data_IF_834969553097
#
_entry.id   IF_834969553097
#
_cell.length_a   1.000
_cell.length_b   1.000
_cell.length_c   1.000
_cell.angle_alpha   90.00
_cell.angle_beta   90.00
_cell.angle_gamma   90.00
#
_symmetry.space_group_name_H-M   'P 1'
#
loop_
_entity.id
_entity.type
_entity.pdbx_description
1 polymer ?
#
# COMPACT_ATOMS: atom_id res chain seq x y z
N UNK A 1 -2.74 -4.05 29.52
CA UNK A 1 -2.32 -3.41 28.98
C UNK A 1 -2.65 -3.21 27.83
N UNK A 2 -3.32 -3.95 27.14
CA UNK A 2 -4.07 -3.87 25.94
C UNK A 2 -5.46 -3.14 25.84
N UNK A 3 -5.85 -2.92 26.86
CA UNK A 3 -7.57 -2.18 26.55
C UNK A 3 -7.50 -1.05 26.50
N UNK A 4 -6.15 -0.09 26.98
CA UNK A 4 -6.41 1.59 26.77
C UNK A 4 -5.69 1.74 25.42
N UNK A 5 -5.19 0.80 24.40
CA UNK A 5 -5.09 1.41 23.02
C UNK A 5 -5.83 1.23 22.06
N UNK A 6 -6.91 0.01 22.22
CA UNK A 6 -8.27 -0.20 21.60
C UNK A 6 -9.21 1.32 22.17
N UNK A 7 -9.31 1.76 23.28
CA UNK A 7 -10.22 2.75 23.49
C UNK A 7 -9.33 3.82 22.81
N UNK A 8 -8.28 4.58 22.57
CA UNK A 8 -7.81 5.38 21.69
C UNK A 8 -8.11 5.62 20.59
N UNK A 9 -8.38 4.40 19.99
CA UNK A 9 -8.20 3.98 18.30
C UNK A 9 -9.98 3.91 18.13
N UNK A 10 -11.04 3.61 19.08
CA UNK A 10 -12.37 4.21 18.50
C UNK A 10 -12.92 5.84 19.11
N UNK A 11 -11.90 6.55 19.47
CA UNK A 11 -12.10 8.18 19.64
C UNK A 11 -11.46 8.42 18.73
N UNK A 12 -10.59 8.60 18.20
CA UNK A 12 -10.20 9.22 17.15
C UNK A 12 -11.18 8.64 15.63
N UNK A 13 -12.11 8.00 15.57
CA UNK A 13 -12.81 8.15 14.61
C UNK A 13 -14.52 8.99 14.26
N UNK A 14 -14.33 9.88 15.70
CA UNK A 14 -15.30 10.47 15.37
C UNK A 14 -15.16 12.25 14.65
N UNK A 15 -14.10 12.39 14.44
CA UNK A 15 -12.86 13.78 14.68
C UNK A 15 -13.11 14.12 13.31
N UNK A 16 -13.37 13.29 12.21
CA UNK A 16 -13.01 13.45 11.17
C UNK A 16 -14.30 13.86 10.08
N UNK A 17 -14.99 14.92 9.62
CA UNK A 17 -16.50 15.21 9.48
C UNK A 17 -16.12 14.74 8.10
N UNK A 18 -17.63 13.88 8.15
CA UNK A 18 -18.26 13.82 6.85
C UNK A 18 -17.32 13.15 5.73
N UNK A 19 -15.96 13.08 5.58
CA UNK A 19 -14.78 12.94 4.39
C UNK A 19 -15.06 11.68 4.27
N UNK A 20 -15.31 10.63 2.89
CA UNK A 20 -15.48 9.18 2.97
C UNK A 20 -14.11 8.59 3.53
N UNK A 21 -13.81 7.98 4.79
CA UNK A 21 -13.32 6.87 5.07
C UNK A 21 -13.16 5.98 4.61
N UNK A 22 -12.01 5.36 3.98
CA UNK A 22 -12.32 3.77 3.23
C UNK A 22 -11.42 3.15 3.98
N UNK A 23 -11.67 1.90 4.50
CA UNK A 23 -10.99 1.05 5.28
C UNK A 23 -10.19 0.10 4.41
N UNK A 24 -9.32 -0.03 5.23
CA UNK A 24 -8.68 -1.66 3.83
C UNK A 24 -7.69 -2.51 4.94
N UNK A 25 -8.11 -3.90 4.92
CA UNK A 25 -7.99 -4.77 4.98
C UNK A 25 -6.77 -5.69 4.58
N UNK A 26 -5.26 -6.20 4.76
CA UNK A 26 -4.54 -6.40 4.46
C UNK A 26 -3.47 -7.87 5.38
N UNK A 27 -3.64 -8.77 4.41
CA UNK A 27 -2.74 -10.03 4.57
C UNK A 27 -2.01 -10.14 3.60
N UNK A 28 -0.53 -9.88 4.29
CA UNK A 28 0.76 -10.43 3.18
C UNK A 28 1.59 -12.05 4.12
N UNK A 29 0.92 -12.92 3.43
CA UNK A 29 2.14 -14.20 3.32
C UNK A 29 3.29 -13.91 2.30
N UNK A 30 4.48 -14.24 3.51
CA UNK A 30 5.88 -14.38 2.95
C UNK A 30 6.46 -15.58 3.51
N UNK A 31 7.15 -16.05 2.08
CA UNK A 31 8.11 -17.09 2.47
C UNK A 31 9.74 -16.83 1.93
N UNK A 32 10.40 -17.25 2.73
CA UNK A 32 11.97 -17.35 2.12
C UNK A 32 11.97 -18.35 1.47
N UNK A 33 12.84 -18.30 0.30
CA UNK A 33 13.10 -19.64 -1.01
C UNK A 33 14.91 -19.36 -0.91
N UNK A 34 15.55 -19.72 -0.69
CA UNK A 34 16.84 -19.47 -1.04
C UNK A 34 17.54 -18.61 -1.55
N UNK A 35 17.50 -17.63 -2.77
CA UNK A 35 18.32 -16.41 -2.39
C UNK A 35 17.08 -15.01 -2.95
N UNK A 36 15.77 -15.54 -2.69
CA UNK A 36 14.23 -14.72 -3.02
C UNK A 36 13.44 -15.15 -1.78
N UNK A 37 12.83 -14.14 -1.42
CA UNK A 37 11.36 -13.77 -1.18
C UNK A 37 10.14 -14.07 -1.72
N UNK A 38 9.04 -14.73 -2.12
CA UNK A 38 7.80 -14.83 -2.25
C UNK A 38 6.72 -14.64 -1.22
N UNK A 39 5.83 -13.54 -1.87
CA UNK A 39 5.10 -12.94 -1.12
C UNK A 39 3.30 -13.36 -1.81
N UNK A 40 2.73 -13.64 -0.88
CA UNK A 40 1.29 -13.71 -1.45
C UNK A 40 0.33 -12.41 -0.57
N UNK A 41 -0.08 -10.72 -1.35
CA UNK A 41 -1.07 -10.29 -0.54
C UNK A 41 -2.58 -9.67 -0.95
N UNK A 42 -3.19 -10.41 -0.01
CA UNK A 42 -4.41 -9.75 -0.39
C UNK A 42 -5.12 -8.51 0.60
N UNK A 43 -5.80 -7.61 0.02
CA UNK A 43 -6.43 -6.27 0.23
C UNK A 43 -7.89 -6.45 0.14
N UNK A 44 -8.84 -5.96 0.77
CA UNK A 44 -10.31 -5.85 1.12
C UNK A 44 -10.29 -4.47 1.29
N UNK A 45 -11.51 -3.92 0.82
CA UNK A 45 -11.80 -2.47 0.75
C UNK A 45 -13.32 -2.20 1.15
N UNK A 46 -13.58 -1.14 2.24
CA UNK A 46 -14.68 -0.86 2.67
C UNK A 46 -14.65 0.01 2.41
N UNK A 47 -16.28 0.92 1.96
CA UNK A 47 -16.77 2.47 2.62
C UNK A 47 -18.35 2.37 3.32
N UNK A 48 -18.56 3.56 4.09
CA UNK A 48 -19.92 3.30 4.54
C UNK A 48 -20.43 3.58 3.45
N UNK A 49 -20.56 4.13 2.56
CA UNK A 49 -21.53 4.30 1.35
C UNK A 49 -22.03 3.02 0.57
N UNK A 50 -21.06 2.51 0.21
CA UNK A 50 -20.31 1.34 -0.84
C UNK A 50 -20.32 0.02 -0.44
N UNK A 51 -20.27 -0.46 0.55
CA UNK A 51 -19.46 -1.31 1.72
C UNK A 51 -18.69 -2.30 0.96
N UNK A 52 -18.87 -3.26 0.22
CA UNK A 52 -17.65 -3.88 0.24
C UNK A 52 -17.33 -3.50 -1.61
N UNK A 53 -16.44 -2.55 -1.90
CA UNK A 53 -16.03 -2.60 -3.44
C UNK A 53 -15.02 -3.19 -3.90
N UNK A 54 -13.96 -3.25 -3.09
CA UNK A 54 -12.51 -3.24 -3.98
C UNK A 54 -11.77 -4.78 -3.05
N UNK A 55 -11.06 -5.32 -4.19
CA UNK A 55 -10.67 -6.64 -3.50
C UNK A 55 -9.26 -6.66 -4.42
N UNK A 56 -8.03 -6.86 -3.96
CA UNK A 56 -6.82 -7.44 -5.10
C UNK A 56 -5.70 -9.04 -4.44
N UNK A 57 -5.95 -9.23 -5.09
CA UNK A 57 -4.89 -10.49 -4.92
C UNK A 57 -3.06 -9.81 -5.61
N UNK A 58 -2.29 -9.73 -4.71
CA UNK A 58 -0.95 -9.88 -5.53
C UNK A 58 -0.01 -11.03 -5.10
N UNK A 59 0.86 -11.24 -5.98
CA UNK A 59 1.65 -12.65 -6.36
C UNK A 59 3.08 -11.92 -6.52
N UNK A 60 4.12 -11.90 -5.73
CA UNK A 60 5.70 -11.38 -5.84
C UNK A 60 6.19 -12.18 -5.27
N UNK A 61 7.99 -12.13 -6.22
CA UNK A 61 8.75 -12.29 -5.86
C UNK A 61 9.80 -11.34 -5.83
N UNK A 62 10.80 -11.05 -4.52
CA UNK A 62 11.93 -10.34 -4.20
C UNK A 62 12.78 -10.86 -4.30
N UNK A 63 13.83 -10.01 -5.45
CA UNK A 63 15.35 -10.93 -5.23
C UNK A 63 16.40 -10.16 -4.92
N UNK A 64 16.90 -10.43 -3.69
CA UNK A 64 18.36 -9.33 -3.52
C UNK A 64 19.49 -9.01 -4.57
N UNK A 65 19.76 -8.32 -5.03
CA UNK A 65 20.93 -7.67 -6.13
C UNK A 65 21.95 -7.66 -5.41
N UNK A 66 21.88 -7.39 -4.15
CA UNK A 66 22.75 -6.15 -3.25
C UNK A 66 22.53 -6.65 -1.58
N UNK A 67 23.29 -5.97 -0.65
CA UNK A 67 22.66 -5.22 0.43
C UNK A 67 21.55 -4.33 0.55
N UNK A 68 21.83 -3.68 -0.45
CA UNK A 68 20.70 -2.17 -0.59
C UNK A 68 20.05 -2.37 -1.76
N UNK A 69 20.16 -3.60 -2.74
CA UNK A 69 19.85 -3.43 -3.93
C UNK A 69 18.76 -4.39 -3.76
N UNK A 70 17.60 -4.08 -4.62
CA UNK A 70 16.41 -5.41 -4.51
C UNK A 70 15.68 -5.26 -5.91
N UNK A 71 15.11 -6.34 -6.39
CA UNK A 71 14.28 -5.79 -7.89
C UNK A 71 13.17 -6.77 -7.44
N UNK A 72 11.97 -6.57 -8.03
CA UNK A 72 10.68 -7.79 -7.31
C UNK A 72 9.79 -7.64 -8.99
N UNK A 73 9.31 -8.98 -9.04
CA UNK A 73 8.44 -9.23 -10.10
C UNK A 73 7.43 -9.44 -9.58
N UNK A 74 5.65 -9.21 -10.13
CA UNK A 74 4.90 -8.94 -9.27
C UNK A 74 3.72 -8.95 -10.50
N UNK A 75 2.34 -9.63 -9.84
CA UNK A 75 1.23 -10.12 -10.67
C UNK A 75 -0.02 -9.94 -9.61
N UNK A 76 -0.71 -9.09 -10.00
CA UNK A 76 -1.77 -8.65 -9.25
C UNK A 76 -3.22 -8.47 -9.77
N UNK A 77 -4.14 -9.32 -9.44
CA UNK A 77 -5.88 -8.90 -10.12
C UNK A 77 -6.29 -8.28 -9.09
N UNK A 78 -7.00 -7.07 -9.83
CA UNK A 78 -7.56 -6.01 -8.82
C UNK A 78 -9.53 -6.44 -9.08
N UNK A 79 -10.15 -6.16 -8.30
CA UNK A 79 -11.81 -6.57 -8.89
C UNK A 79 -12.64 -5.15 -8.14
N UNK A 80 -12.93 -4.42 -8.82
CA UNK A 80 -13.61 -3.01 -8.26
C UNK A 80 -15.01 -3.41 -8.76
N UNK A 81 -15.82 -2.89 -7.78
CA UNK A 81 -17.42 -2.97 -7.99
C UNK A 81 -18.23 -1.87 -8.84
N UNK A 82 -18.57 -1.80 -9.80
CA UNK A 82 -18.70 -0.20 -10.67
C UNK A 82 -20.37 -0.83 -11.25
N UNK A 83 -21.00 0.25 -10.28
CA UNK A 83 -22.85 -0.11 -11.38
C UNK A 83 -23.10 -0.82 -10.80
N UNK A 84 -23.11 -2.03 -9.85
CA UNK A 84 -23.48 -3.49 -9.86
C UNK A 84 -23.37 -4.52 -10.25
N UNK A 85 -21.32 -4.06 -11.29
CA UNK A 85 -20.77 -5.40 -11.72
C UNK A 85 -19.25 -5.31 -10.86
N UNK A 86 -18.55 -6.82 -10.96
CA UNK A 86 -17.25 -6.79 -10.68
C UNK A 86 -16.58 -6.35 -12.45
N UNK A 87 -15.55 -5.71 -12.32
CA UNK A 87 -14.37 -5.30 -13.05
C UNK A 87 -13.18 -5.78 -12.56
N UNK A 88 -12.52 -6.22 -13.24
CA UNK A 88 -11.17 -7.21 -13.62
C UNK A 88 -9.86 -6.37 -13.66
N UNK A 89 -9.13 -5.83 -13.54
CA UNK A 89 -7.88 -5.24 -14.18
C UNK A 89 -6.77 -6.39 -13.52
N UNK A 90 -5.76 -6.50 -14.11
CA UNK A 90 -4.84 -7.13 -14.24
C UNK A 90 -3.53 -6.62 -14.33
N UNK A 91 -2.71 -6.45 -13.60
CA UNK A 91 -1.35 -5.88 -13.57
C UNK A 91 -0.02 -6.44 -12.85
N UNK A 92 0.78 -7.18 -14.58
CA UNK A 92 2.16 -7.25 -14.32
C UNK A 92 2.51 -6.45 -13.87
N UNK A 93 3.76 -6.49 -13.03
CA UNK A 93 4.81 -5.26 -12.56
C UNK A 93 6.02 -5.56 -12.23
N UNK A 94 7.19 -4.71 -12.42
CA UNK A 94 8.67 -5.29 -12.18
C UNK A 94 9.17 -3.72 -11.41
N UNK A 95 9.75 -3.98 -10.17
CA UNK A 95 9.93 -2.84 -9.57
C UNK A 95 11.84 -2.81 -9.69
N UNK A 96 12.65 -1.69 -9.16
CA UNK A 96 13.93 -1.98 -8.26
C UNK A 96 13.58 -0.90 -7.18
N UNK A 97 14.60 -1.41 -6.19
CA UNK A 97 14.08 -0.79 -4.69
C UNK A 97 16.02 -0.62 -4.22
N UNK A 98 16.24 0.84 -3.74
CA UNK A 98 17.46 0.96 -2.98
C UNK A 98 16.80 1.13 -1.72
N UNK A 99 17.62 0.60 -0.91
CA UNK A 99 17.39 1.13 0.58
C UNK A 99 19.15 1.69 1.34
N UNK A 100 18.82 2.80 1.71
CA UNK A 100 20.01 3.36 3.46
C UNK A 100 19.55 3.61 4.13
N UNK A 101 20.12 2.83 4.94
CA UNK A 101 20.01 2.64 6.30
C UNK A 101 21.85 4.02 6.99
N UNK A 102 20.65 4.55 8.00
CA UNK A 102 21.71 5.31 8.37
C UNK A 102 20.86 5.28 10.22
N UNK A 103 21.54 5.71 11.09
CA UNK A 103 21.77 5.47 12.50
C UNK A 103 20.29 5.49 12.85
N UNK A 104 19.14 6.31 12.82
CA UNK A 104 18.15 6.95 12.96
C UNK A 104 16.84 6.29 12.16
N UNK A 105 17.09 6.11 10.90
CA UNK A 105 16.25 6.02 10.12
C UNK A 105 16.95 4.86 8.68
N UNK A 106 15.85 4.12 8.53
CA UNK A 106 16.17 3.54 7.04
C UNK A 106 15.02 4.03 6.05
N UNK A 107 15.62 4.46 4.85
CA UNK A 107 14.97 4.85 3.92
C UNK A 107 14.71 3.89 3.09
N UNK A 108 13.50 3.84 2.09
CA UNK A 108 13.51 3.11 0.86
C UNK A 108 13.19 4.22 -0.13
N UNK A 109 13.81 3.54 -1.62
CA UNK A 109 13.47 4.54 -3.00
C UNK A 109 12.88 3.29 -3.27
N UNK A 110 11.86 3.90 -4.38
CA UNK A 110 11.35 2.41 -5.25
C UNK A 110 10.54 3.23 -6.68
N UNK A 111 11.15 2.16 -7.61
CA UNK A 111 10.43 2.68 -9.01
C UNK A 111 9.61 1.60 -8.98
N UNK A 112 8.69 1.60 -9.74
CA UNK A 112 7.87 0.23 -9.65
C UNK A 112 7.09 0.80 -11.01
N UNK A 113 7.01 -0.10 -12.04
CA UNK A 113 6.43 -0.27 -13.86
C UNK A 113 5.37 -1.20 -13.96
N UNK A 114 4.22 -1.14 -13.94
CA UNK A 114 2.94 -1.55 -14.07
C UNK A 114 2.47 -1.45 -15.37
N UNK A 115 1.97 -2.74 -15.67
CA UNK A 115 0.93 -2.69 -17.10
C UNK A 115 -0.05 -2.93 -16.79
N UNK A 116 -1.28 -2.02 -16.81
CA UNK A 116 -2.75 -2.49 -16.21
C UNK A 116 -3.19 -2.72 -17.55
N UNK A 117 -3.80 -3.93 -17.66
CA UNK A 117 -4.70 -4.58 -18.41
C UNK A 117 -6.18 -4.59 -18.25
N UNK A 118 -7.25 -4.00 -18.69
CA UNK A 118 -8.33 -3.71 -18.35
C UNK A 118 -9.47 -4.10 -18.99
N UNK A 119 -10.66 -4.72 -18.11
CA UNK A 119 -11.86 -5.07 -19.06
C UNK A 119 -12.56 -3.97 -19.77
N UNK A 120 -12.65 -2.70 -18.91
CA UNK A 120 -13.43 -1.61 -19.69
C UNK A 120 -12.93 -0.51 -20.13
N UNK A 121 -11.43 -0.41 -20.34
CA UNK A 121 -10.67 0.64 -20.78
C UNK A 121 -9.36 0.10 -21.46
N UNK A 122 -8.99 1.13 -22.42
CA UNK A 122 -7.59 0.70 -22.55
C UNK A 122 -6.54 0.74 -21.44
N UNK A 123 -5.55 -0.21 -22.47
CA UNK A 123 -4.35 -0.94 -21.62
C UNK A 123 -3.33 0.30 -21.17
N UNK A 124 -2.70 0.55 -19.93
CA UNK A 124 -1.61 1.08 -19.68
C UNK A 124 -0.82 0.92 -19.00
N UNK A 125 0.26 1.59 -19.52
CA UNK A 125 1.48 1.80 -18.67
C UNK A 125 1.49 2.84 -17.90
N UNK A 126 2.16 2.47 -16.35
CA UNK A 126 2.34 3.49 -15.56
C UNK A 126 3.10 3.52 -14.78
N UNK A 127 4.41 4.54 -14.05
CA UNK A 127 5.62 4.13 -13.61
C UNK A 127 5.39 4.97 -12.22
N UNK A 128 5.37 4.06 -11.24
CA UNK A 128 5.49 4.84 -9.40
C UNK A 128 6.77 4.87 -8.93
N UNK A 129 6.95 5.38 -8.49
CA UNK A 129 8.18 6.24 -7.39
C UNK A 129 7.60 6.68 -5.86
N UNK A 130 8.49 5.89 -5.43
CA UNK A 130 8.37 5.42 -3.81
C UNK A 130 8.99 5.78 -3.12
N UNK A 131 9.10 6.97 -2.03
CA UNK A 131 10.51 7.46 -0.96
C UNK A 131 8.97 6.69 0.23
N UNK A 132 10.06 5.79 1.39
CA UNK A 132 10.12 6.16 2.50
C UNK A 132 10.47 6.00 3.33
N UNK A 133 10.43 6.67 4.48
CA UNK A 133 11.76 6.64 6.24
C UNK A 133 10.76 5.65 7.05
N UNK A 134 11.53 5.02 7.70
CA UNK A 134 10.86 3.88 8.89
C UNK A 134 12.05 4.25 9.94
N UNK A 135 11.11 4.30 11.44
CA UNK A 135 12.19 4.83 12.26
C UNK A 135 12.98 3.51 12.39
N UNK A 136 14.69 3.35 12.81
CA UNK A 136 15.32 2.60 13.43
C UNK A 136 14.64 2.17 14.95
N UNK A 137 14.51 3.11 15.74
CA UNK A 137 14.49 2.77 16.87
C UNK A 137 12.92 2.42 17.42
N UNK A 138 12.85 1.53 18.13
CA UNK A 138 11.68 1.08 18.55
C UNK A 138 11.11 2.13 19.63
N UNK A 139 10.05 2.56 19.48
CA UNK A 139 8.94 2.94 20.75
C UNK A 139 8.01 2.49 21.35
N UNK A 140 8.52 1.52 22.58
CA UNK A 140 7.84 1.19 23.28
C UNK A 140 6.45 -0.51 22.02
N UNK A 141 7.10 -0.95 21.48
CA UNK A 141 6.83 -1.92 20.45
C UNK A 141 6.38 -0.88 19.03
N UNK A 142 6.20 0.03 19.06
CA UNK A 142 5.71 1.38 17.73
C UNK A 142 7.12 1.41 17.36
N UNK A 143 6.99 1.37 15.87
CA UNK A 143 7.84 2.09 14.45
C UNK A 143 7.36 2.69 13.80
N UNK A 144 7.53 3.81 14.12
CA UNK A 144 6.76 5.14 13.33
C UNK A 144 7.28 5.08 11.26
N UNK A 145 7.03 5.35 10.54
CA UNK A 145 7.02 5.60 9.16
C UNK A 145 6.37 6.42 8.78
N UNK A 146 6.67 7.33 7.60
CA UNK A 146 6.05 8.29 6.88
C UNK A 146 6.62 7.60 5.18
N UNK A 147 5.80 7.92 4.16
CA UNK A 147 6.52 7.73 3.09
C UNK A 147 5.71 8.78 1.95
N UNK A 148 6.34 8.93 0.69
CA UNK A 148 5.22 9.29 -0.31
C UNK A 148 5.10 8.66 -1.38
N UNK A 149 4.31 8.03 -2.54
CA UNK A 149 4.16 7.62 -3.64
C UNK A 149 3.68 8.73 -5.08
N UNK A 150 4.53 8.92 -5.69
CA UNK A 150 3.80 9.45 -7.45
C UNK A 150 3.98 8.58 -8.06
N UNK A 151 2.79 8.62 -8.77
CA UNK A 151 2.12 8.42 -9.98
C UNK A 151 2.20 8.72 -11.21
N UNK A 152 2.91 8.23 -12.34
CA UNK A 152 3.15 9.13 -13.53
C UNK A 152 2.37 8.14 -14.44
N UNK A 153 1.46 8.13 -15.60
CA UNK A 153 0.75 7.47 -16.38
C UNK A 153 1.25 7.92 -17.86
N UNK A 154 2.28 6.93 -18.49
CA UNK A 154 2.60 7.03 -19.67
C UNK A 154 2.07 7.18 -20.80
N UNK A 155 0.95 6.69 -20.60
CA UNK A 155 -0.01 7.63 -21.76
C UNK A 155 -0.31 8.35 -21.85
N UNK A 156 -0.77 9.22 -20.82
CA UNK A 156 -1.20 10.74 -20.55
C UNK A 156 -0.27 11.82 -20.70
N UNK A 157 1.06 11.03 -20.26
CA UNK A 157 2.32 12.30 -19.81
C UNK A 157 2.09 12.70 -18.48
N UNK A 158 1.37 12.74 -17.82
CA UNK A 158 1.12 12.83 -16.46
C UNK A 158 1.13 12.64 -15.22
N UNK A 159 1.24 13.22 -14.03
CA UNK A 159 1.23 13.03 -12.54
C UNK A 159 -0.26 13.31 -12.51
N UNK A 160 -1.01 11.80 -12.37
CA UNK A 160 -1.88 11.71 -11.94
C UNK A 160 -2.93 11.41 -10.77
N UNK A 161 -1.58 10.98 -9.87
CA UNK A 161 -2.07 10.50 -8.45
C UNK A 161 -0.87 10.80 -7.18
N UNK A 162 -1.49 10.59 -6.19
CA UNK A 162 -0.25 10.74 -5.05
C UNK A 162 -0.46 10.31 -4.13
N UNK A 163 -0.19 9.21 -3.41
CA UNK A 163 -0.10 8.94 -2.00
C UNK A 163 0.39 9.12 -0.55
N UNK A 164 0.28 10.15 0.14
CA UNK A 164 0.71 10.16 1.53
C UNK A 164 0.69 9.01 2.57
N UNK A 165 1.23 8.37 3.08
CA UNK A 165 1.54 7.15 4.01
C UNK A 165 2.04 7.86 5.36
N UNK A 166 1.46 7.83 6.62
CA UNK A 166 1.87 7.68 8.12
C UNK A 166 1.43 6.73 8.34
N UNK A 167 1.55 5.85 9.47
CA UNK A 167 1.90 4.39 9.94
C UNK A 167 2.60 4.52 11.04
N UNK A 168 2.51 3.04 11.68
CA UNK A 168 3.07 2.41 12.64
C UNK A 168 3.53 0.91 12.11
N UNK A 169 4.06 0.30 12.42
CA UNK A 169 4.85 -1.21 12.57
C UNK A 169 4.39 -1.68 13.87
N UNK A 170 3.74 -2.37 14.41
CA UNK A 170 3.95 -2.49 15.45
C UNK A 170 4.45 -4.10 16.00
N UNK A 171 4.99 -4.47 17.00
CA UNK A 171 6.05 -5.10 17.53
C UNK A 171 5.14 -6.60 17.06
N UNK A 172 5.77 -7.51 16.68
CA UNK A 172 5.51 -8.83 16.71
C UNK A 172 4.75 -9.32 17.68
N UNK A 173 3.60 -10.39 17.27
CA UNK A 173 2.65 -11.41 18.55
C UNK A 173 2.80 -12.40 17.71
N UNK A 174 3.22 -13.14 18.15
CA UNK A 174 3.78 -14.96 17.50
C UNK A 174 4.41 -14.81 16.54
N UNK A 175 3.94 -15.49 15.48
CA UNK A 175 4.00 -15.13 14.00
C UNK A 175 3.75 -14.05 13.15
N UNK A 176 3.03 -13.33 13.82
CA UNK A 176 2.26 -12.59 12.72
C UNK A 176 3.00 -10.50 13.15
N UNK A 177 3.41 -10.02 12.22
CA UNK A 177 3.60 -8.54 12.20
C UNK A 177 2.65 -7.60 12.02
N UNK A 178 2.24 -6.97 12.90
CA UNK A 178 0.78 -5.80 12.16
C UNK A 178 1.29 -4.93 11.78
N UNK A 179 0.53 -4.04 11.01
CA UNK A 179 1.16 -2.51 10.91
C UNK A 179 -0.38 -1.94 10.41
N UNK A 180 -0.37 -0.38 10.82
CA UNK A 180 -1.72 0.49 10.72
C UNK A 180 -1.22 1.83 10.36
N UNK A 181 -1.57 2.40 9.33
CA UNK A 181 -1.14 3.56 8.62
C UNK A 181 -2.21 3.72 8.00
N UNK A 182 -2.35 5.18 8.30
CA UNK A 182 -3.17 5.73 7.47
C UNK A 182 -2.06 6.40 5.91
N UNK A 183 -3.38 6.46 5.11
CA UNK A 183 -2.81 6.96 3.46
C UNK A 183 -3.85 8.16 2.86
N UNK A 184 -3.75 9.21 2.61
CA UNK A 184 -4.07 10.23 2.23
C UNK A 184 -3.74 10.20 0.36
N UNK A 185 -4.73 10.20 -0.54
CA UNK A 185 -4.58 9.59 -1.71
C UNK A 185 -5.38 11.10 -2.45
N UNK A 186 -4.19 11.75 -3.72
CA UNK A 186 -4.95 12.65 -4.26
C UNK A 186 -4.71 12.07 -5.59
N UNK A 187 -6.07 12.59 -5.95
CA UNK A 187 -6.52 11.92 -7.74
C UNK A 187 -6.57 12.77 -8.33
N UNK A 188 -6.03 13.21 -9.57
CA UNK A 188 -6.30 14.18 -10.63
C UNK A 188 -7.60 13.55 -11.76
N UNK A 189 -8.63 13.89 -12.09
CA UNK A 189 -9.82 13.62 -12.56
C UNK A 189 -10.88 14.93 -12.93
N UNK A 190 -11.13 14.74 -14.29
CA UNK A 190 -11.45 15.82 -15.54
C UNK A 190 -10.48 16.99 -14.71
N UNK A 191 -9.32 17.46 -14.95
CA UNK A 191 -8.91 18.66 -14.70
C UNK A 191 -8.86 18.83 -12.98
N UNK A 192 -9.21 18.44 -12.06
CA UNK A 192 -9.43 18.51 -10.25
C UNK A 192 -8.67 17.50 -9.76
N UNK A 193 -8.60 17.86 -8.98
CA UNK A 193 -7.88 17.43 -8.35
C UNK A 193 -8.76 16.79 -6.50
N UNK A 194 -8.89 15.57 -6.53
CA UNK A 194 -9.97 14.62 -5.68
C UNK A 194 -9.43 14.11 -4.34
N UNK A 195 -9.32 14.09 -3.42
CA UNK A 195 -8.99 13.41 -2.20
C UNK A 195 -9.75 12.42 -1.37
N UNK A 196 -9.55 11.42 -0.99
CA UNK A 196 -9.66 10.10 0.02
C UNK A 196 -8.71 9.93 0.38
N UNK A 197 -9.12 9.26 1.57
CA UNK A 197 -8.46 8.63 2.90
C UNK A 197 -8.89 7.25 3.45
N UNK A 198 -8.05 6.48 3.36
CA UNK A 198 -7.81 5.14 3.78
C UNK A 198 -7.24 4.58 5.10
N UNK A 199 -8.04 4.24 6.06
CA UNK A 199 -7.37 3.41 7.44
C UNK A 199 -6.57 2.43 6.29
N UNK A 200 -5.60 2.03 6.89
CA UNK A 200 -4.78 0.21 6.64
C UNK A 200 -4.81 -0.31 8.01
N UNK A 201 -5.53 -1.87 8.12
CA UNK A 201 -4.84 -2.55 8.82
C UNK A 201 -4.24 -3.70 7.96
N UNK A 202 -2.95 -4.18 8.35
CA UNK A 202 -2.04 -4.76 7.45
C UNK A 202 -1.87 -5.93 8.52
N UNK A 203 -1.71 -7.48 8.31
CA UNK A 203 -0.96 -8.30 9.02
C UNK A 203 -0.30 -9.00 8.23
N UNK A 204 1.13 -9.19 8.63
CA UNK A 204 2.08 -10.27 7.72
C UNK A 204 2.43 -11.20 8.50
N UNK A 205 2.51 -12.17 7.88
CA UNK A 205 3.13 -13.82 8.43
C UNK A 205 3.85 -14.30 7.17
#
# INVERSE_FOLDING_TARGET
MINKFFLYLLVVSPLFGQTLINRSEKITIKRKMYNFNSYIDFDFRTTNERGFYYRHSDFGVNIPLTKTWLTSFQYRNIYTQSKGSWKLEKRPKALIQKTINTRTLKWSVRSLQEYRIRDSKEDALRNRVRVMAKSNTNWNGLKPFAGNEFFYDMETNEYNKNWLVVGFDLSKVGFTAPTIYYKHISDYVNGKWIFSYTMVFKVTI
#
